data_IF_687012097375
#
_entry.id   IF_687012097375
#
_cell.length_a   1.000
_cell.length_b   1.000
_cell.length_c   1.000
_cell.angle_alpha   90.00
_cell.angle_beta   90.00
_cell.angle_gamma   90.00
#
_symmetry.space_group_name_H-M   'P 1'
#
loop_
_entity.id
_entity.type
_entity.pdbx_description
1 polymer ?
#
# COMPACT_ATOMS: atom_id res chain seq x y z
N UNK A 1 11.76 -23.19 -16.85
CA UNK A 1 11.83 -21.51 -17.05
C UNK A 1 10.69 -21.30 -15.88
N UNK A 2 10.78 -20.31 -15.30
CA UNK A 2 9.71 -20.11 -14.28
C UNK A 2 8.65 -19.26 -15.63
N UNK A 3 7.36 -19.88 -15.18
CA UNK A 3 6.15 -18.66 -16.07
C UNK A 3 6.23 -17.45 -15.69
N UNK A 4 5.40 -16.69 -17.22
CA UNK A 4 5.79 -15.40 -17.24
C UNK A 4 4.69 -14.82 -16.28
N UNK A 5 4.72 -13.51 -15.84
CA UNK A 5 3.70 -12.77 -14.76
C UNK A 5 2.31 -12.93 -15.50
N UNK A 6 2.22 -13.24 -16.66
CA UNK A 6 1.30 -13.37 -17.27
C UNK A 6 0.55 -14.38 -17.49
N UNK A 7 1.12 -15.91 -17.57
CA UNK A 7 0.67 -16.90 -17.59
C UNK A 7 -0.08 -17.24 -16.37
N UNK A 8 0.95 -16.76 -15.17
CA UNK A 8 0.47 -16.84 -13.70
C UNK A 8 -0.56 -16.09 -13.28
N UNK A 9 -0.95 -15.20 -13.94
CA UNK A 9 -2.51 -14.28 -14.05
C UNK A 9 -3.06 -14.93 -14.27
N UNK A 10 -3.03 -15.41 -15.72
CA UNK A 10 -4.53 -16.29 -16.26
C UNK A 10 -4.12 -17.75 -15.62
N UNK A 11 -3.83 -18.20 -14.85
CA UNK A 11 -4.08 -19.35 -14.11
C UNK A 11 -4.73 -18.97 -12.74
N UNK A 12 -4.35 -17.54 -12.09
CA UNK A 12 -5.16 -17.22 -10.94
C UNK A 12 -6.16 -17.03 -11.07
N UNK A 13 -7.06 -16.45 -12.64
CA UNK A 13 -8.00 -16.12 -13.11
C UNK A 13 -8.78 -17.44 -12.84
N UNK A 14 -8.50 -18.27 -12.55
CA UNK A 14 -9.42 -19.23 -12.77
C UNK A 14 -9.54 -20.22 -11.89
N UNK A 15 -9.07 -19.23 -10.45
CA UNK A 15 -9.28 -19.96 -9.12
C UNK A 15 -10.70 -19.06 -8.42
N UNK A 16 -11.17 -19.62 -7.28
CA UNK A 16 -12.49 -19.30 -6.84
C UNK A 16 -11.85 -17.36 -6.40
N UNK A 17 -12.96 -16.76 -5.96
CA UNK A 17 -12.42 -15.58 -5.20
C UNK A 17 -11.94 -15.40 -4.15
N UNK A 18 -11.88 -16.30 -3.03
CA UNK A 18 -10.88 -16.88 -2.17
C UNK A 18 -10.04 -17.20 -1.96
N UNK A 19 -9.20 -17.65 -2.51
CA UNK A 19 -8.59 -18.32 -3.13
C UNK A 19 -7.14 -17.53 -4.25
N UNK A 20 -8.09 -16.72 -4.71
CA UNK A 20 -7.50 -15.48 -5.47
C UNK A 20 -7.00 -14.24 -4.40
N UNK A 21 -8.05 -14.25 -3.34
CA UNK A 21 -7.60 -13.41 -2.24
C UNK A 21 -6.39 -13.87 -1.16
N UNK A 22 -6.33 -15.21 -1.12
CA UNK A 22 -5.62 -15.93 -0.27
C UNK A 22 -3.87 -15.57 -1.15
N UNK A 23 -4.09 -16.09 -2.31
CA UNK A 23 -2.96 -15.96 -3.34
C UNK A 23 -2.28 -14.16 -3.44
N UNK A 24 -3.37 -13.29 -3.51
CA UNK A 24 -2.87 -11.86 -4.03
C UNK A 24 -2.09 -11.54 -2.38
N UNK A 25 -2.48 -12.10 -1.29
CA UNK A 25 -2.30 -11.61 0.60
C UNK A 25 -0.99 -12.57 0.65
N UNK A 26 -0.56 -13.78 0.42
CA UNK A 26 0.89 -14.37 -0.39
C UNK A 26 1.44 -13.19 -0.46
N UNK A 27 1.28 -13.21 -1.67
CA UNK A 27 2.19 -12.45 -2.66
C UNK A 27 2.51 -10.94 -2.14
N UNK A 28 1.44 -10.01 -1.14
CA UNK A 28 2.10 -9.51 -1.07
C UNK A 28 2.71 -9.14 0.07
N UNK A 29 2.42 -10.19 1.52
CA UNK A 29 3.40 -10.18 2.40
C UNK A 29 4.44 -11.05 1.79
N UNK A 30 5.32 -11.35 1.06
CA UNK A 30 6.14 -12.13 0.64
C UNK A 30 6.81 -10.41 0.31
N UNK A 31 6.57 -9.48 -0.76
CA UNK A 31 7.07 -8.31 -1.06
C UNK A 31 7.72 -7.19 0.03
N UNK A 32 6.24 -7.54 1.18
CA UNK A 32 6.48 -6.86 2.32
C UNK A 32 7.38 -7.24 3.48
N UNK A 33 8.43 -8.27 2.76
CA UNK A 33 9.04 -8.98 3.97
C UNK A 33 10.88 -8.70 3.06
N UNK A 34 10.49 -8.35 1.70
CA UNK A 34 11.66 -7.94 1.20
C UNK A 34 11.91 -6.45 1.48
N UNK A 35 11.16 -5.59 1.58
CA UNK A 35 11.15 -4.30 2.96
C UNK A 35 12.11 -4.15 3.34
N UNK A 36 13.50 -2.89 3.08
CA UNK A 36 14.67 -2.78 3.78
C UNK A 36 14.45 -2.55 5.63
N UNK A 37 14.92 -2.75 5.97
CA UNK A 37 14.94 -3.28 7.51
C UNK A 37 14.78 -1.50 8.02
N UNK A 38 14.23 -1.17 8.75
CA UNK A 38 14.02 -0.22 9.22
C UNK A 38 13.00 0.62 8.65
N UNK A 39 12.22 0.59 7.24
CA UNK A 39 11.20 1.40 6.77
C UNK A 39 9.61 1.26 7.50
N UNK A 40 9.64 0.32 8.28
CA UNK A 40 8.71 0.00 9.13
C UNK A 40 8.64 1.01 10.22
N UNK A 41 9.63 1.37 10.75
CA UNK A 41 10.58 1.94 12.23
C UNK A 41 10.51 3.59 11.49
N UNK A 42 10.90 3.61 10.20
CA UNK A 42 11.02 5.21 10.01
C UNK A 42 8.95 5.63 9.62
N UNK A 43 8.57 4.79 9.21
CA UNK A 43 6.94 4.89 8.77
C UNK A 43 6.56 5.16 10.04
N UNK A 44 6.60 4.69 11.12
CA UNK A 44 5.77 4.86 12.54
C UNK A 44 6.29 6.29 13.06
N UNK A 45 7.65 6.39 12.82
CA UNK A 45 8.34 7.80 12.84
C UNK A 45 7.62 8.74 13.15
N UNK A 46 7.41 8.67 11.37
CA UNK A 46 7.09 9.71 10.22
C UNK A 46 5.37 9.92 10.73
N UNK A 47 4.52 8.89 11.25
CA UNK A 47 2.92 9.02 11.38
C UNK A 47 2.70 9.66 12.89
N UNK A 48 3.78 9.33 13.34
CA UNK A 48 3.86 10.36 14.95
C UNK A 48 3.92 11.51 14.96
N UNK A 49 4.86 11.66 14.40
CA UNK A 49 5.41 13.38 13.94
C UNK A 49 4.22 14.04 13.62
N UNK A 50 3.64 13.60 11.97
CA UNK A 50 2.73 14.44 11.51
C UNK A 50 1.13 14.17 12.48
N UNK A 51 0.90 13.54 13.37
CA UNK A 51 -0.05 13.47 14.13
C UNK A 51 0.47 14.37 15.21
N UNK A 52 1.16 14.68 16.03
CA UNK A 52 1.65 15.76 16.80
C UNK A 52 1.08 17.10 15.70
N UNK A 53 1.99 17.51 14.73
CA UNK A 53 1.80 18.38 14.18
C UNK A 53 0.90 19.21 13.57
N UNK A 54 -0.47 18.16 13.04
CA UNK A 54 -1.61 18.72 13.11
C UNK A 54 -1.92 18.60 14.24
N UNK A 55 -1.92 18.10 15.72
CA UNK A 55 -2.80 18.16 17.02
C UNK A 55 -2.11 19.58 17.92
N UNK A 56 -1.14 19.78 17.17
CA UNK A 56 -0.45 21.31 17.72
C UNK A 56 -1.04 22.44 17.26
N UNK A 57 -1.67 22.30 15.64
CA UNK A 57 -1.88 22.89 14.65
C UNK A 57 -0.65 23.65 13.95
N UNK A 58 0.66 23.11 13.86
CA UNK A 58 1.50 23.59 13.26
C UNK A 58 1.33 23.66 11.59
N UNK A 59 0.55 22.95 11.43
CA UNK A 59 0.17 21.99 9.95
C UNK A 59 -1.46 22.50 9.36
N UNK A 60 -1.46 23.48 8.66
CA UNK A 60 -2.77 23.63 7.89
C UNK A 60 -3.28 22.16 7.50
N UNK A 61 -4.45 22.01 7.74
CA UNK A 61 -5.23 20.64 6.80
C UNK A 61 -5.75 21.11 6.08
N UNK A 62 -5.67 20.49 4.48
CA UNK A 62 -6.88 20.58 3.47
C UNK A 62 -7.80 19.92 3.26
N UNK A 63 -8.71 20.31 2.60
CA UNK A 63 -10.25 20.00 2.91
C UNK A 63 -10.02 18.13 1.87
N UNK A 64 -10.44 16.90 1.70
CA UNK A 64 -10.32 15.79 1.73
C UNK A 64 -11.32 16.12 0.20
N UNK A 65 -11.99 16.98 0.14
CA UNK A 65 -12.51 16.53 -1.30
C UNK A 65 -11.66 17.54 -2.51
N UNK A 66 -11.06 18.40 -1.95
CA UNK A 66 -9.86 19.27 -2.51
C UNK A 66 -8.41 18.37 -2.91
N UNK A 67 -8.01 17.93 -2.42
CA UNK A 67 -6.91 16.76 -2.39
C UNK A 67 -6.96 15.88 -3.00
N UNK A 68 -8.23 15.03 -2.90
CA UNK A 68 -8.92 14.38 -4.08
C UNK A 68 -8.87 14.58 -5.12
N UNK A 69 -9.58 15.99 -5.20
CA UNK A 69 -9.67 16.71 -6.97
C UNK A 69 -8.33 16.65 -7.43
N UNK A 70 -7.11 17.08 -6.92
CA UNK A 70 -5.79 17.53 -7.24
C UNK A 70 -4.83 16.17 -7.67
N UNK A 71 -5.51 14.70 -7.01
CA UNK A 71 -4.84 13.41 -6.93
C UNK A 71 -5.23 12.91 -8.12
N UNK A 72 -6.68 13.25 -8.51
CA UNK A 72 -7.10 12.37 -9.76
C UNK A 72 -7.32 12.99 -10.97
N UNK A 73 -6.47 14.11 -11.13
CA UNK A 73 -6.77 14.90 -12.39
C UNK A 73 -5.66 14.46 -13.00
N UNK A 74 -4.90 13.75 -12.75
CA UNK A 74 -3.56 13.19 -13.43
C UNK A 74 -4.09 11.56 -14.58
#
# INVERSE_FOLDING_TARGET
MAKSARDLFEEAMRLDPTERATLMRLLVDNLDAESEEGAEGAWREEIERRIAEFDSGQVQAVPWEELRARLYQR
#
